data_IF_704873489026
#
_entry.id   IF_704873489026
#
_cell.length_a   1.000
_cell.length_b   1.000
_cell.length_c   1.000
_cell.angle_alpha   90.00
_cell.angle_beta   90.00
_cell.angle_gamma   90.00
#
_symmetry.space_group_name_H-M   'P 1'
#
loop_
_entity.id
_entity.type
_entity.pdbx_description
1 polymer ?
#
# COMPACT_ATOMS: atom_id res chain seq x y z
N UNK A 1 -61.57 31.63 12.66
CA UNK A 1 -60.78 31.50 11.38
C UNK A 1 -59.75 31.55 11.55
N UNK A 2 -58.76 31.14 10.56
CA UNK A 2 -57.58 30.75 10.12
C UNK A 2 -56.20 30.56 11.38
N UNK A 3 -56.12 29.68 11.86
CA UNK A 3 -55.75 27.89 11.50
C UNK A 3 -54.51 28.44 10.21
N UNK A 4 -53.14 27.79 11.10
CA UNK A 4 -52.20 26.94 10.06
C UNK A 4 -51.13 28.31 9.67
N UNK A 5 -49.93 28.53 9.33
CA UNK A 5 -48.79 27.60 9.55
C UNK A 5 -47.57 28.59 9.69
N UNK A 6 -46.79 29.03 11.10
CA UNK A 6 -45.73 28.99 11.12
C UNK A 6 -44.53 27.96 11.85
N UNK A 7 -44.94 26.52 11.67
CA UNK A 7 -44.06 25.76 12.01
C UNK A 7 -43.08 25.35 11.63
N UNK A 8 -41.89 25.02 11.70
CA UNK A 8 -40.82 24.34 11.34
C UNK A 8 -40.15 25.21 9.61
N UNK A 9 -39.09 25.78 10.11
CA UNK A 9 -38.20 26.28 9.29
C UNK A 9 -36.53 25.90 10.01
N UNK A 10 -36.68 24.55 10.93
CA UNK A 10 -35.37 24.62 11.06
C UNK A 10 -35.26 23.14 10.31
N UNK A 11 -35.15 23.35 8.87
CA UNK A 11 -35.14 22.14 8.36
C UNK A 11 -33.42 21.73 8.17
N UNK A 12 -33.23 20.83 9.44
CA UNK A 12 -32.06 20.14 8.90
C UNK A 12 -31.16 20.14 8.07
N UNK A 13 -29.77 21.01 8.67
CA UNK A 13 -28.76 20.63 8.07
C UNK A 13 -28.06 19.88 8.39
N UNK A 14 -28.28 18.10 8.54
CA UNK A 14 -27.84 17.07 8.80
C UNK A 14 -26.38 17.61 8.19
N UNK A 15 -25.64 16.90 8.81
CA UNK A 15 -24.08 16.64 7.71
C UNK A 15 -23.78 15.76 7.37
N UNK A 16 -24.43 16.04 6.19
CA UNK A 16 -23.76 14.62 5.15
C UNK A 16 -22.65 13.93 5.41
N UNK A 17 -22.36 13.00 6.47
CA UNK A 17 -21.09 12.28 6.24
C UNK A 17 -21.41 11.81 4.69
N UNK A 18 -20.38 12.34 4.05
CA UNK A 18 -19.90 12.37 2.76
C UNK A 18 -18.74 10.89 3.41
N UNK A 19 -18.98 9.76 3.22
CA UNK A 19 -18.29 8.69 3.86
C UNK A 19 -17.43 8.69 2.38
N UNK A 20 -16.28 8.42 2.69
CA UNK A 20 -15.32 8.67 1.58
C UNK A 20 -15.23 7.75 0.47
N UNK A 21 -15.36 7.24 -0.40
CA UNK A 21 -14.85 6.34 -1.62
C UNK A 21 -14.00 4.93 -0.76
N UNK A 22 -14.31 4.29 -1.07
CA UNK A 22 -12.73 3.13 -0.42
C UNK A 22 -11.56 3.06 -1.16
N UNK A 23 -11.77 3.27 -2.41
CA UNK A 23 -10.81 3.69 -4.04
C UNK A 23 -9.92 4.83 -3.51
N UNK A 24 -10.79 6.10 -3.22
CA UNK A 24 -10.12 7.47 -2.53
C UNK A 24 -9.29 7.37 -1.03
N UNK A 25 -9.92 6.41 -0.28
CA UNK A 25 -8.86 6.01 0.90
C UNK A 25 -7.46 5.40 0.66
N UNK A 26 -8.15 4.18 -0.34
CA UNK A 26 -6.41 3.51 -0.79
C UNK A 26 -5.64 4.60 -1.56
N UNK A 27 -6.22 5.31 -2.40
CA UNK A 27 -5.33 6.11 -2.76
C UNK A 27 -4.30 7.25 -1.69
N UNK A 28 -4.94 7.56 -0.93
CA UNK A 28 -4.84 8.57 -0.24
C UNK A 28 -3.77 7.78 0.35
N UNK A 29 -3.80 6.52 1.24
CA UNK A 29 -3.05 5.95 1.76
C UNK A 29 -1.73 4.91 1.07
N UNK A 30 -1.89 5.18 -0.40
CA UNK A 30 -0.62 4.56 -1.22
C UNK A 30 0.64 5.53 -1.13
N UNK A 31 -0.46 7.18 -1.70
CA UNK A 31 0.32 7.84 -2.09
C UNK A 31 1.13 8.12 -0.79
N UNK A 32 0.72 8.28 0.55
CA UNK A 32 1.30 8.07 1.81
C UNK A 32 2.45 7.39 2.60
N UNK A 33 2.15 6.09 1.83
CA UNK A 33 2.98 5.24 1.76
C UNK A 33 4.03 5.07 1.20
N UNK A 34 3.86 5.43 -0.31
CA UNK A 34 4.90 5.85 -1.54
C UNK A 34 5.79 7.65 -0.59
N UNK A 35 5.54 8.40 0.06
CA UNK A 35 5.99 9.39 0.28
C UNK A 35 6.89 8.77 1.46
N UNK A 36 6.35 8.31 2.20
CA UNK A 36 7.23 7.59 3.80
C UNK A 36 8.56 6.59 3.25
N UNK A 37 8.16 5.68 1.74
CA UNK A 37 9.37 5.13 1.42
C UNK A 37 10.44 5.73 0.70
N UNK A 38 9.82 7.19 0.00
CA UNK A 38 11.08 8.24 -0.35
C UNK A 38 11.70 8.53 0.47
N UNK A 39 11.46 8.72 1.90
CA UNK A 39 11.67 9.57 3.08
C UNK A 39 12.79 7.87 4.02
N UNK A 40 12.78 7.04 3.16
CA UNK A 40 13.14 5.82 4.05
C UNK A 40 12.58 5.44 5.27
N UNK A 41 11.16 6.14 5.19
CA UNK A 41 10.94 5.38 6.37
C UNK A 41 9.72 4.34 6.30
N UNK A 42 10.12 3.07 5.87
CA UNK A 42 9.83 1.78 5.70
C UNK A 42 8.63 1.19 6.77
N UNK A 43 9.09 1.87 8.14
CA UNK A 43 7.87 1.09 8.84
C UNK A 43 6.44 1.72 8.80
N UNK A 44 6.48 3.29 8.33
CA UNK A 44 5.12 4.14 7.88
C UNK A 44 4.58 4.17 6.56
N UNK A 45 5.65 3.56 5.67
CA UNK A 45 4.87 2.99 4.50
C UNK A 45 4.59 2.17 4.55
N UNK A 46 4.68 0.80 5.00
CA UNK A 46 4.04 -0.65 5.45
C UNK A 46 3.26 -0.04 5.94
N UNK A 47 2.72 0.56 6.97
CA UNK A 47 1.36 1.05 7.16
C UNK A 47 0.87 1.37 6.46
N UNK A 48 0.78 2.25 5.26
CA UNK A 48 0.18 3.06 4.73
C UNK A 48 -0.22 2.17 3.56
N UNK A 49 0.93 1.18 3.19
CA UNK A 49 0.52 0.55 2.30
C UNK A 49 -0.61 -0.72 2.72
N UNK A 50 -0.42 -0.85 3.79
CA UNK A 50 -1.78 -2.10 4.37
C UNK A 50 -3.06 -1.23 4.42
N UNK A 51 -3.03 -0.61 5.43
CA UNK A 51 -4.14 0.43 4.96
C UNK A 51 -4.84 0.43 3.64
N UNK A 52 -3.86 0.85 2.53
CA UNK A 52 -4.31 0.76 1.18
C UNK A 52 -4.72 0.06 0.82
N UNK A 53 -4.41 -1.57 1.03
CA UNK A 53 -4.59 -2.58 0.98
C UNK A 53 -6.20 -3.12 1.51
N UNK A 54 -6.44 -3.12 2.79
CA UNK A 54 -7.62 -3.02 3.33
C UNK A 54 -8.48 -2.42 2.32
N UNK A 55 -8.65 -0.91 2.46
CA UNK A 55 -8.93 -0.03 1.79
C UNK A 55 -9.93 -0.50 0.30
N UNK A 56 -8.60 -0.66 -0.21
CA UNK A 56 -8.99 -1.44 -1.78
C UNK A 56 -8.04 -2.31 -2.62
N UNK A 57 -7.78 -3.82 -1.75
CA UNK A 57 -6.97 -4.65 -2.59
C UNK A 57 -6.69 -4.52 -3.85
N UNK A 58 -5.04 -4.77 -4.20
CA UNK A 58 -4.75 -4.42 -5.41
C UNK A 58 -3.18 -4.96 -5.80
N UNK A 59 -2.74 -5.32 -6.76
CA UNK A 59 -1.83 -6.23 -7.01
C UNK A 59 -0.43 -4.92 -6.46
N UNK A 60 -0.48 -3.64 -7.32
CA UNK A 60 0.68 -3.29 -7.08
C UNK A 60 0.73 -2.77 -5.69
N UNK A 61 -0.37 -2.49 -5.36
CA UNK A 61 -0.07 -2.67 -3.10
C UNK A 61 0.58 -3.91 -2.69
N UNK A 62 0.09 -4.86 -3.15
CA UNK A 62 1.01 -6.25 -2.52
C UNK A 62 2.12 -5.78 -2.75
N UNK A 63 2.59 -5.46 -4.20
CA UNK A 63 4.12 -5.78 -4.44
C UNK A 63 5.13 -4.34 -3.48
N UNK A 64 4.42 -3.14 -3.09
CA UNK A 64 4.66 -2.21 -2.57
C UNK A 64 4.56 -2.87 -0.88
N UNK A 65 3.79 -3.38 -0.35
CA UNK A 65 4.16 -3.74 1.05
C UNK A 65 5.14 -5.11 0.76
N UNK A 66 5.37 -6.17 0.23
CA UNK A 66 6.66 -6.82 -0.11
C UNK A 66 7.50 -6.29 -0.07
N UNK A 67 7.88 -4.97 -0.70
CA UNK A 67 9.20 -4.09 -1.12
C UNK A 67 9.60 -3.57 0.77
N UNK A 68 8.39 -2.93 1.15
CA UNK A 68 8.38 -2.50 2.35
C UNK A 68 8.94 -3.59 3.39
N UNK A 69 8.37 -4.69 3.56
CA UNK A 69 9.21 -5.74 4.35
C UNK A 69 10.55 -6.19 4.17
N UNK A 70 10.52 -5.90 2.47
CA UNK A 70 12.06 -6.48 2.60
C UNK A 70 13.31 -5.32 2.80
N UNK A 71 12.55 -4.09 2.74
CA UNK A 71 13.47 -2.83 3.00
C UNK A 71 13.87 -3.12 4.67
N UNK A 72 12.72 -3.51 5.56
CA UNK A 72 12.58 -4.10 6.71
C UNK A 72 13.82 -4.90 7.48
N UNK A 73 14.03 -5.92 6.37
CA UNK A 73 14.58 -6.89 6.20
C UNK A 73 13.96 -7.92 7.25
N UNK A 74 12.12 -7.94 6.37
CA UNK A 74 11.94 -8.91 7.09
C UNK A 74 10.98 -9.69 6.58
N UNK A 75 11.81 -10.90 6.16
CA UNK A 75 12.07 -11.78 4.66
C UNK A 75 11.11 -12.76 4.78
N UNK A 76 10.70 -13.45 5.98
CA UNK A 76 9.15 -14.28 6.04
C UNK A 76 7.91 -13.34 4.91
N UNK A 77 7.57 -11.91 6.20
CA UNK A 77 6.51 -11.31 5.36
C UNK A 77 6.73 -10.87 4.02
N UNK A 78 8.13 -10.59 3.36
CA UNK A 78 8.28 -10.10 2.46
C UNK A 78 8.19 -11.37 1.26
N UNK A 79 8.51 -12.38 1.39
CA UNK A 79 7.81 -13.53 0.94
C UNK A 79 6.34 -13.59 0.74
N UNK A 80 6.03 -13.61 1.86
CA UNK A 80 4.80 -14.21 1.60
C UNK A 80 4.03 -13.01 0.77
N UNK A 81 4.09 -11.34 0.43
CA UNK A 81 3.33 -10.37 0.14
C UNK A 81 3.65 -10.56 -1.37
N UNK A 82 5.33 -10.84 -1.65
CA UNK A 82 5.46 -11.49 -3.34
C UNK A 82 5.06 -12.50 -4.28
N UNK A 83 4.52 -13.67 -3.27
CA UNK A 83 4.08 -14.51 -3.43
C UNK A 83 1.89 -13.97 -3.79
N UNK A 84 1.43 -13.73 -2.98
CA UNK A 84 0.47 -12.74 -3.24
C UNK A 84 0.60 -12.33 -3.94
N UNK A 85 1.42 -11.28 -4.63
CA UNK A 85 1.77 -10.29 -5.53
C UNK A 85 1.77 -11.08 -6.86
N UNK A 86 2.45 -12.41 -7.20
CA UNK A 86 2.74 -13.12 -8.05
C UNK A 86 1.16 -13.41 -8.72
N UNK A 87 0.33 -14.44 -7.48
CA UNK A 87 -0.71 -14.73 -7.55
C UNK A 87 -2.03 -13.92 -8.49
N UNK A 88 -2.09 -12.93 -7.90
CA UNK A 88 -2.82 -12.03 -8.14
C UNK A 88 -2.76 -11.00 -9.62
N UNK A 89 -1.28 -11.32 -10.12
CA UNK A 89 -0.55 -10.42 -11.75
C UNK A 89 0.03 -11.81 -11.78
N UNK A 90 -0.38 -12.92 -11.88
CA UNK A 90 0.09 -13.98 -13.21
C UNK A 90 0.84 -13.55 -14.34
N UNK A 91 0.75 -12.61 -14.96
CA UNK A 91 1.19 -12.00 -16.17
C UNK A 91 2.62 -11.35 -16.05
N UNK A 92 2.96 -10.94 -14.59
CA UNK A 92 3.95 -10.38 -14.08
C UNK A 92 5.11 -11.19 -13.04
N UNK A 93 4.51 -12.64 -13.30
CA UNK A 93 5.10 -13.89 -12.43
C UNK A 93 6.25 -13.92 -12.68
N UNK A 94 6.61 -13.86 -13.90
CA UNK A 94 8.37 -14.15 -14.86
C UNK A 94 8.87 -12.88 -14.24
N UNK A 95 8.49 -11.64 -13.92
CA UNK A 95 9.67 -10.78 -13.16
C UNK A 95 9.67 -11.00 -11.62
N UNK A 96 8.64 -11.38 -11.25
CA UNK A 96 9.13 -11.47 -9.95
C UNK A 96 9.64 -13.17 -9.17
N UNK A 97 9.25 -13.53 -10.22
CA UNK A 97 9.83 -15.37 -9.97
C UNK A 97 11.58 -15.34 -9.26
N UNK A 98 12.35 -14.15 -9.68
CA UNK A 98 13.84 -14.26 -9.38
C UNK A 98 13.90 -13.62 -8.46
N UNK A 99 13.05 -12.24 -7.88
CA UNK A 99 12.91 -11.85 -6.55
C UNK A 99 13.14 -12.93 -5.73
N UNK A 100 11.63 -13.60 -5.53
CA UNK A 100 11.02 -14.56 -4.76
C UNK A 100 12.62 -15.88 -4.53
N UNK A 101 13.00 -16.49 -5.31
CA UNK A 101 14.08 -17.04 -5.29
C UNK A 101 15.41 -16.77 -4.73
N UNK A 102 15.63 -15.57 -4.49
CA UNK A 102 17.08 -14.81 -4.08
C UNK A 102 16.55 -14.56 -2.85
N UNK A 103 14.99 -14.15 -2.22
CA UNK A 103 14.74 -13.84 -1.23
C UNK A 103 14.84 -15.63 -0.03
N UNK A 104 14.02 -16.73 -0.52
CA UNK A 104 13.84 -17.92 -0.49
C UNK A 104 15.81 -18.57 0.14
N UNK A 105 16.55 -18.26 -1.08
CA UNK A 105 17.47 -18.61 -0.82
C UNK A 105 18.72 -17.78 0.56
N UNK A 106 18.16 -16.38 0.89
CA UNK A 106 18.52 -15.76 1.81
C UNK A 106 18.48 -15.92 2.87
N UNK A 107 17.09 -16.55 2.96
CA UNK A 107 15.88 -16.99 4.12
C UNK A 107 16.63 -18.31 4.74
N UNK A 108 17.10 -19.26 3.73
CA UNK A 108 17.71 -20.63 3.42
C UNK A 108 18.81 -20.77 4.21
N UNK A 109 19.75 -19.94 3.89
CA UNK A 109 20.96 -19.50 4.21
C UNK A 109 21.50 -18.72 5.54
N UNK A 110 20.33 -17.82 5.84
CA UNK A 110 20.32 -17.13 7.19
C UNK A 110 19.46 -17.45 8.36
N UNK A 111 19.02 -18.71 8.76
CA UNK A 111 18.64 -19.16 9.86
C UNK A 111 19.56 -19.13 10.90
N UNK A 112 19.54 -17.84 11.86
CA UNK A 112 20.39 -17.43 12.95
C UNK A 112 18.85 -17.47 13.70
N UNK A 113 18.65 -17.55 15.10
CA UNK A 113 17.37 -18.06 16.00
C UNK A 113 17.16 -16.47 16.07
N UNK A 114 15.89 -16.19 15.94
CA UNK A 114 14.48 -15.35 16.31
C UNK A 114 15.08 -14.59 17.55
N UNK A 115 15.74 -13.21 17.69
CA UNK A 115 16.23 -12.23 18.88
C UNK A 115 16.60 -11.02 18.76
N UNK A 116 14.95 -10.24 19.04
CA UNK A 116 15.64 -9.18 19.83
C UNK A 116 16.12 -7.94 19.03
N UNK A 117 15.26 -6.52 18.32
CA UNK A 117 15.85 -5.20 18.62
C UNK A 117 17.16 -5.13 18.04
N UNK A 118 17.26 -4.26 17.14
CA UNK A 118 18.41 -3.46 16.73
C UNK A 118 19.39 -4.09 16.12
N UNK A 119 19.58 -4.32 14.80
CA UNK A 119 20.54 -3.97 13.70
C UNK A 119 20.53 -3.53 12.84
N UNK A 120 21.00 -2.22 12.56
CA UNK A 120 21.35 -1.37 11.22
C UNK A 120 22.03 -2.60 10.44
N UNK A 121 21.65 -2.60 9.14
CA UNK A 121 22.49 -3.45 8.62
C UNK A 121 22.05 -2.94 6.81
N UNK A 122 22.50 -2.02 6.85
CA UNK A 122 22.71 -1.45 4.62
C UNK A 122 22.86 -2.69 3.62
N UNK A 123 21.58 -2.56 3.59
CA UNK A 123 21.39 -2.38 2.05
C UNK A 123 21.07 -1.06 1.36
N UNK A 124 22.02 -0.68 0.74
CA UNK A 124 22.20 0.58 0.21
C UNK A 124 21.55 0.58 -0.92
N UNK A 125 19.85 0.59 -1.28
CA UNK A 125 18.69 0.97 -2.24
C UNK A 125 18.63 2.20 -2.04
N UNK A 126 19.34 3.37 -2.59
CA UNK A 126 18.48 4.52 -2.72
C UNK A 126 17.24 4.48 -2.82
N UNK A 127 16.73 5.59 -2.41
CA UNK A 127 15.18 5.86 -2.40
C UNK A 127 15.14 5.55 -3.96
N UNK A 128 13.51 5.03 -4.35
CA UNK A 128 13.02 4.17 -5.40
C UNK A 128 13.61 5.47 -6.19
N UNK A 129 14.21 4.03 -7.20
CA UNK A 129 14.52 5.11 -8.80
C UNK A 129 13.89 5.60 -9.23
N UNK A 130 14.43 6.57 -10.48
CA UNK A 130 13.27 7.58 -10.90
C UNK A 130 12.55 6.38 -11.88
N UNK A 131 12.94 5.42 -12.73
CA UNK A 131 12.01 4.41 -12.64
C UNK A 131 11.01 3.57 -11.88
N UNK A 132 11.45 3.54 -11.17
CA UNK A 132 10.48 3.21 -9.78
C UNK A 132 9.33 4.25 -9.30
N UNK A 133 9.91 5.33 -9.17
CA UNK A 133 8.63 6.58 -9.47
C UNK A 133 7.74 6.67 -10.35
N UNK A 134 8.45 6.66 -11.18
CA UNK A 134 7.56 6.41 -12.94
C UNK A 134 6.45 5.17 -12.65
N UNK A 135 6.85 4.28 -12.49
CA UNK A 135 5.67 3.15 -11.94
C UNK A 135 5.06 3.50 -11.26
N UNK A 136 5.03 3.92 -10.05
CA UNK A 136 4.80 4.21 -8.78
C UNK A 136 3.47 5.47 -9.35
N UNK A 137 4.29 6.48 -10.12
CA UNK A 137 3.01 7.40 -10.87
C UNK A 137 2.23 6.76 -11.76
N UNK A 138 2.25 5.78 -12.63
CA UNK A 138 1.45 4.85 -12.93
C UNK A 138 0.44 3.99 -12.74
N UNK A 139 1.12 3.67 -11.46
CA UNK A 139 -0.63 2.83 -10.43
C UNK A 139 -1.19 3.88 -10.00
N UNK A 140 -0.67 4.75 -9.29
CA UNK A 140 -1.39 6.09 -9.08
C UNK A 140 -2.65 6.58 -10.12
N UNK A 141 -2.10 6.07 -11.13
CA UNK A 141 -3.19 6.43 -12.62
C UNK A 141 -4.21 5.84 -12.57
N UNK A 142 -3.36 4.38 -12.58
CA UNK A 142 -4.50 3.04 -13.02
C UNK A 142 -5.70 3.17 -11.49
N UNK A 143 -5.26 3.22 -9.95
CA UNK A 143 -6.29 3.33 -9.53
C UNK A 143 -6.86 4.46 -9.69
N UNK A 144 -6.74 5.91 -10.63
CA UNK A 144 -7.43 7.20 -10.92
C UNK A 144 -8.37 6.65 -11.48
N UNK A 145 -7.82 5.90 -12.85
CA UNK A 145 -9.04 5.15 -13.57
C UNK A 145 -9.67 4.37 -13.26
N UNK A 146 -9.68 3.61 -12.77
CA UNK A 146 -10.58 2.87 -11.65
C UNK A 146 -11.29 3.63 -11.21
N UNK A 147 -11.35 4.96 -10.76
CA UNK A 147 -12.69 5.83 -9.97
C UNK A 147 -13.48 6.76 -10.70
N UNK A 148 -12.78 6.92 -11.95
CA UNK A 148 -13.59 7.49 -12.98
C UNK A 148 -14.72 6.78 -13.61
N UNK A 149 -14.86 5.56 -13.52
CA UNK A 149 -15.97 4.75 -14.08
C UNK A 149 -17.57 4.59 -13.56
N UNK A 150 -17.63 6.28 -12.72
CA UNK A 150 -19.20 6.25 -12.19
C UNK A 150 -20.01 7.35 -12.55
#
# INVERSE_FOLDING_TARGET
>A
MMRRIILALCLMALPQVALADPKDDARRHFRAGLTAANELQYEISLQHFLAAQEAYPHPATLYNIARAYTDLNDIPNALTYYHLYRDAAPEKAADIDPVIAALEERQGGGRQPVGEGTAVGVFNVAGPTAEELARLQAISEELQALAGTI
#
